data_IF_806961946936
#
_entry.id   IF_806961946936
#
_cell.length_a   1.000
_cell.length_b   1.000
_cell.length_c   1.000
_cell.angle_alpha   90.00
_cell.angle_beta   90.00
_cell.angle_gamma   90.00
#
_symmetry.space_group_name_H-M   'P 1'
#
loop_
_entity.id
_entity.type
_entity.pdbx_description
1 polymer ?
#
# COMPACT_ATOMS: atom_id res chain seq x y z
N UNK A 1 79.57 -29.62 15.74
CA UNK A 1 78.42 -29.13 15.07
C UNK A 1 77.13 -30.30 15.32
N UNK A 2 76.87 -29.22 15.64
CA UNK A 2 74.86 -29.50 16.11
C UNK A 2 73.84 -28.68 15.30
N UNK A 3 73.31 -29.66 14.84
CA UNK A 3 72.00 -29.12 13.49
C UNK A 3 70.91 -28.69 14.49
N UNK A 4 70.09 -27.36 14.19
CA UNK A 4 69.06 -26.55 14.72
C UNK A 4 67.95 -26.96 13.87
N UNK A 5 67.05 -28.17 13.91
CA UNK A 5 65.76 -28.16 13.13
C UNK A 5 64.96 -27.18 13.39
N UNK A 6 64.62 -26.30 11.65
CA UNK A 6 63.41 -25.34 12.17
C UNK A 6 62.06 -26.27 11.80
N UNK A 7 61.17 -26.27 12.69
CA UNK A 7 59.57 -26.61 12.46
C UNK A 7 59.25 -25.18 12.06
N UNK A 8 58.31 -25.85 10.34
CA UNK A 8 57.44 -24.83 9.68
C UNK A 8 56.23 -25.38 10.35
N UNK A 9 55.32 -24.97 10.87
CA UNK A 9 53.65 -24.64 11.32
C UNK A 9 53.31 -24.81 10.01
N UNK A 10 52.88 -25.17 9.24
CA UNK A 10 51.77 -24.88 7.95
C UNK A 10 50.21 -25.38 8.58
N UNK A 11 49.66 -23.71 9.21
CA UNK A 11 48.53 -23.27 9.54
C UNK A 11 47.53 -23.52 8.14
N UNK A 12 46.75 -24.42 7.98
CA UNK A 12 45.94 -25.26 6.91
C UNK A 12 44.52 -23.78 7.40
N UNK A 13 44.10 -22.82 6.77
CA UNK A 13 42.42 -22.31 6.72
C UNK A 13 41.89 -23.09 6.03
N UNK A 14 40.41 -23.76 7.10
CA UNK A 14 39.49 -24.49 6.39
C UNK A 14 38.37 -23.25 6.13
N UNK A 15 38.83 -23.01 5.11
CA UNK A 15 37.07 -22.11 4.33
C UNK A 15 36.01 -22.73 4.62
N UNK A 16 34.97 -22.84 5.68
CA UNK A 16 33.61 -22.76 6.02
C UNK A 16 32.97 -22.05 4.85
N UNK A 17 32.51 -22.79 3.69
CA UNK A 17 31.45 -22.03 3.11
C UNK A 17 30.35 -21.84 3.34
N UNK A 18 30.19 -20.88 3.40
CA UNK A 18 28.25 -20.40 3.87
C UNK A 18 27.32 -20.83 3.01
N UNK A 19 26.73 -22.38 3.16
CA UNK A 19 25.49 -22.56 2.58
C UNK A 19 24.33 -21.61 2.60
N UNK A 20 23.88 -20.70 1.40
CA UNK A 20 23.02 -19.69 1.11
C UNK A 20 21.68 -21.10 1.15
N UNK A 21 20.82 -21.37 1.73
CA UNK A 21 19.67 -21.87 1.76
C UNK A 21 18.90 -21.52 1.08
N UNK A 22 18.61 -21.63 -0.31
CA UNK A 22 18.01 -21.12 -1.19
C UNK A 22 16.53 -21.34 -0.67
N UNK A 23 15.55 -19.86 -0.42
CA UNK A 23 14.38 -19.80 -0.01
C UNK A 23 13.43 -21.24 -0.61
N UNK A 24 12.96 -22.09 -0.16
CA UNK A 24 11.91 -23.50 -0.25
C UNK A 24 10.99 -22.33 -1.55
N UNK A 25 11.15 -22.49 -2.72
CA UNK A 25 10.01 -21.98 -3.48
C UNK A 25 9.16 -23.14 -4.47
N UNK A 26 8.54 -23.61 -3.46
CA UNK A 26 7.68 -24.63 -3.55
C UNK A 26 6.56 -23.47 -4.68
N UNK A 27 6.97 -23.63 -6.01
CA UNK A 27 5.69 -23.06 -7.04
C UNK A 27 4.73 -24.36 -6.77
N UNK A 28 3.72 -23.68 -6.72
CA UNK A 28 2.34 -24.25 -6.46
C UNK A 28 1.92 -25.49 -7.95
N UNK A 29 2.14 -26.24 -7.75
CA UNK A 29 2.23 -27.19 -8.81
C UNK A 29 0.58 -27.61 -8.05
N UNK A 30 -0.74 -27.17 -8.60
CA UNK A 30 -1.64 -27.14 -9.52
C UNK A 30 -2.81 -27.89 -8.72
N UNK A 31 -2.93 -27.92 -6.80
CA UNK A 31 -4.26 -28.28 -6.77
C UNK A 31 -5.60 -26.84 -6.51
N UNK A 32 -4.75 -25.93 -6.57
CA UNK A 32 -5.42 -24.47 -6.14
C UNK A 32 -6.27 -23.98 -6.87
N UNK A 33 -5.74 -23.90 -8.50
CA UNK A 33 -6.62 -23.44 -9.39
C UNK A 33 -8.29 -24.14 -10.04
N UNK A 34 -9.22 -23.58 -9.44
CA UNK A 34 -10.46 -24.59 -9.78
C UNK A 34 -11.09 -23.97 -11.41
N UNK A 35 -10.25 -24.53 -12.26
CA UNK A 35 -10.64 -23.76 -13.86
C UNK A 35 -11.87 -24.92 -13.84
N UNK A 36 -12.19 -26.09 -13.55
CA UNK A 36 -13.42 -26.67 -14.29
C UNK A 36 -14.38 -25.83 -13.31
N UNK A 37 -14.38 -24.84 -12.26
CA UNK A 37 -15.57 -23.99 -11.88
C UNK A 37 -15.78 -23.16 -12.57
N UNK A 38 -15.06 -22.38 -13.70
CA UNK A 38 -14.95 -21.01 -13.89
C UNK A 38 -14.46 -21.01 -15.27
N UNK A 39 -15.78 -22.23 -16.38
CA UNK A 39 -15.42 -22.50 -17.26
C UNK A 39 -14.94 -21.55 -18.76
N UNK A 40 -15.21 -20.16 -18.69
CA UNK A 40 -14.95 -19.35 -19.21
C UNK A 40 -14.02 -18.07 -19.41
N UNK A 41 -13.22 -18.85 -18.29
CA UNK A 41 -12.22 -17.82 -17.77
C UNK A 41 -10.83 -17.85 -18.65
N UNK A 42 -11.18 -18.55 -19.66
CA UNK A 42 -9.95 -18.64 -21.27
C UNK A 42 -10.30 -17.17 -21.62
N UNK A 43 -11.73 -16.88 -21.72
CA UNK A 43 -12.25 -16.07 -22.94
C UNK A 43 -12.10 -14.92 -22.50
N UNK A 44 -11.26 -14.33 -21.11
CA UNK A 44 -11.00 -12.88 -20.62
C UNK A 44 -9.56 -12.65 -21.59
N UNK A 45 -9.49 -11.53 -21.93
CA UNK A 45 -7.80 -11.00 -22.59
C UNK A 45 -7.70 -10.16 -21.34
N UNK A 46 -6.48 -11.04 -20.77
CA UNK A 46 -5.49 -10.25 -19.66
C UNK A 46 -4.94 -9.04 -20.62
N UNK A 47 -4.90 -7.95 -20.15
CA UNK A 47 -3.97 -7.02 -20.74
C UNK A 47 -2.44 -7.46 -20.34
N UNK A 48 -1.28 -7.45 -20.96
CA UNK A 48 0.31 -7.69 -21.23
C UNK A 48 0.94 -6.81 -20.30
N UNK A 49 2.20 -6.55 -19.84
CA UNK A 49 2.81 -5.44 -19.34
C UNK A 49 2.77 -4.35 -20.52
N UNK A 50 3.21 -5.10 -21.95
CA UNK A 50 3.26 -3.93 -23.04
C UNK A 50 1.53 -2.78 -22.85
N UNK A 51 0.63 -3.70 -22.85
CA UNK A 51 -0.36 -3.43 -23.18
C UNK A 51 -0.76 -2.25 -22.04
N UNK A 52 -0.63 -2.69 -20.29
CA UNK A 52 -0.92 -2.11 -19.10
C UNK A 52 -0.03 -0.38 -19.61
N UNK A 53 1.20 -0.56 -19.78
CA UNK A 53 2.29 0.62 -20.33
C UNK A 53 2.35 1.56 -21.63
N UNK A 54 1.95 1.14 -22.38
CA UNK A 54 2.14 1.59 -23.60
C UNK A 54 1.70 2.66 -23.84
N UNK A 55 2.16 3.92 -24.97
CA UNK A 55 1.88 4.87 -24.60
C UNK A 55 1.36 5.58 -26.16
N UNK A 56 0.39 6.35 -26.25
CA UNK A 56 0.25 6.47 -27.90
C UNK A 56 0.70 7.62 -28.51
N UNK A 57 0.38 8.38 -29.64
CA UNK A 57 1.04 9.02 -30.15
C UNK A 57 1.17 10.33 -29.36
N UNK A 58 0.06 10.86 -29.14
CA UNK A 58 -0.12 12.17 -28.12
C UNK A 58 0.57 12.27 -26.70
N UNK A 59 0.82 11.24 -26.28
CA UNK A 59 1.58 10.73 -24.79
C UNK A 59 3.05 10.75 -25.42
N UNK A 60 3.63 10.35 -26.30
CA UNK A 60 5.09 10.77 -26.93
C UNK A 60 5.28 11.92 -27.22
N UNK A 61 4.31 13.02 -27.56
CA UNK A 61 4.58 14.08 -28.00
C UNK A 61 4.68 14.57 -26.86
N UNK A 62 3.50 14.73 -26.03
CA UNK A 62 3.79 15.15 -24.07
C UNK A 62 4.72 14.78 -23.86
N UNK A 63 5.69 13.81 -23.68
CA UNK A 63 7.06 13.33 -23.12
C UNK A 63 8.21 14.32 -23.80
N UNK A 64 7.97 14.63 -25.51
CA UNK A 64 9.00 14.69 -25.63
C UNK A 64 8.97 16.21 -25.39
N UNK A 65 7.82 16.98 -25.04
CA UNK A 65 7.81 18.45 -24.60
C UNK A 65 9.08 18.61 -23.20
N UNK A 66 7.65 17.45 -22.16
CA UNK A 66 8.31 17.18 -20.86
C UNK A 66 9.83 17.23 -20.98
N UNK A 67 10.57 16.44 -22.03
CA UNK A 67 12.17 16.19 -22.49
C UNK A 67 12.80 17.24 -22.43
N UNK A 68 12.17 18.48 -23.39
CA UNK A 68 13.00 19.71 -23.43
C UNK A 68 13.58 20.47 -22.35
N UNK A 69 12.79 19.64 -20.83
CA UNK A 69 13.49 20.41 -19.76
C UNK A 69 14.70 20.47 -19.62
N UNK A 70 15.56 21.34 -19.13
CA UNK A 70 17.06 20.98 -18.95
C UNK A 70 17.62 19.97 -18.32
N UNK A 71 16.58 20.11 -16.51
CA UNK A 71 16.76 19.31 -15.28
C UNK A 71 16.29 18.56 -14.88
N UNK A 72 15.91 17.21 -14.05
CA UNK A 72 15.62 16.35 -13.96
C UNK A 72 14.21 16.74 -12.96
N UNK A 73 14.39 17.59 -12.31
CA UNK A 73 13.90 18.46 -11.59
C UNK A 73 12.36 18.88 -11.91
N UNK A 74 13.08 19.57 -13.19
CA UNK A 74 11.96 20.69 -14.03
C UNK A 74 10.92 19.74 -14.71
N UNK A 75 11.40 18.40 -15.37
CA UNK A 75 10.82 17.07 -15.86
C UNK A 75 10.31 16.93 -15.24
N UNK A 76 10.34 16.52 -13.81
CA UNK A 76 9.43 16.28 -12.63
C UNK A 76 8.42 16.95 -12.57
N UNK A 77 8.82 18.41 -12.52
CA UNK A 77 7.60 19.65 -12.07
C UNK A 77 6.65 19.54 -13.00
N UNK A 78 7.04 19.48 -14.73
CA UNK A 78 5.91 19.45 -15.42
C UNK A 78 5.08 18.60 -15.88
N UNK A 79 5.79 16.90 -15.75
CA UNK A 79 4.56 15.96 -15.04
C UNK A 79 3.41 16.01 -14.01
N UNK A 80 4.37 16.53 -13.16
CA UNK A 80 3.12 16.36 -11.74
C UNK A 80 2.16 17.87 -12.48
N UNK A 81 2.53 18.84 -12.94
CA UNK A 81 1.78 19.53 -13.48
C UNK A 81 0.82 19.38 -14.40
N UNK A 82 1.21 18.40 -15.36
CA UNK A 82 0.41 17.49 -16.43
C UNK A 82 -0.64 16.43 -15.40
N UNK A 83 -0.02 15.98 -14.15
CA UNK A 83 -1.05 14.90 -14.22
C UNK A 83 -2.30 15.47 -12.65
N UNK A 84 -1.81 17.32 -12.84
CA UNK A 84 -2.73 17.54 -11.40
C UNK A 84 -3.50 18.82 -11.26
N UNK A 85 -2.79 20.13 -12.54
CA UNK A 85 -3.23 21.00 -12.42
C UNK A 85 -4.09 21.34 -13.65
N UNK A 86 -5.00 21.94 -13.55
CA UNK A 86 -6.56 21.38 -13.85
C UNK A 86 -6.42 21.99 -15.46
N UNK A 87 -5.82 23.00 -16.43
CA UNK A 87 -6.08 23.70 -17.36
C UNK A 87 -5.92 23.26 -18.17
N UNK A 88 -5.07 21.99 -18.69
CA UNK A 88 -5.17 20.98 -20.06
C UNK A 88 -6.04 19.43 -19.32
N UNK A 89 -6.34 18.52 -18.62
CA UNK A 89 -6.55 17.05 -18.64
C UNK A 89 -7.27 17.38 -16.92
N UNK A 90 -8.61 17.62 -16.83
CA UNK A 90 -9.13 17.57 -15.44
C UNK A 90 -9.53 15.99 -15.08
N UNK A 91 -7.99 14.93 -14.61
CA UNK A 91 -8.39 13.61 -14.09
C UNK A 91 -9.54 13.65 -12.98
N UNK A 92 -11.06 12.62 -13.38
CA UNK A 92 -12.19 12.48 -12.51
C UNK A 92 -11.27 11.39 -11.64
N UNK A 93 -11.48 11.32 -10.32
CA UNK A 93 -11.15 10.34 -9.51
C UNK A 93 -12.29 9.76 -9.33
N UNK A 94 -12.01 8.25 -10.26
CA UNK A 94 -13.27 7.19 -9.76
C UNK A 94 -12.77 5.87 -9.57
N UNK A 95 -12.96 5.35 -8.21
CA UNK A 95 -12.49 4.28 -7.65
C UNK A 95 -12.71 2.91 -8.18
N UNK A 96 -13.59 2.88 -9.24
CA UNK A 96 -13.67 1.79 -10.43
C UNK A 96 -12.89 1.65 -11.47
N UNK A 97 -12.01 3.04 -12.09
CA UNK A 97 -11.37 3.18 -13.07
C UNK A 97 -9.80 2.30 -12.65
N UNK A 98 -9.86 1.37 -12.90
CA UNK A 98 -8.49 0.64 -13.17
C UNK A 98 -8.11 0.24 -14.61
N UNK A 99 -7.04 1.11 -15.13
CA UNK A 99 -7.02 1.05 -16.66
C UNK A 99 -5.62 1.33 -17.15
N UNK A 100 -5.39 1.05 -18.72
CA UNK A 100 -4.70 1.13 -18.37
C UNK A 100 -3.40 2.48 -18.94
N UNK A 101 -2.41 2.53 -18.81
CA UNK A 101 -1.90 4.50 -19.12
C UNK A 101 -2.76 4.91 -20.48
N UNK A 102 -3.25 3.93 -21.27
CA UNK A 102 -3.84 4.89 -22.59
C UNK A 102 -4.81 5.49 -21.54
N UNK A 103 -5.63 4.70 -21.76
CA UNK A 103 -7.46 4.19 -21.13
C UNK A 103 -7.39 5.49 -20.04
N UNK A 104 -6.12 5.26 -19.36
CA UNK A 104 -6.31 6.39 -18.22
C UNK A 104 -6.34 8.08 -18.97
N UNK A 105 -5.20 7.97 -19.64
CA UNK A 105 -4.94 9.52 -20.85
C UNK A 105 -6.55 9.88 -20.91
N UNK A 106 -6.83 9.12 -22.13
CA UNK A 106 -7.88 9.44 -23.02
C UNK A 106 -9.40 9.97 -22.09
N UNK A 107 -9.28 8.59 -20.69
CA UNK A 107 -10.41 8.83 -20.36
C UNK A 107 -10.85 10.25 -19.54
N UNK A 108 -9.87 10.42 -19.25
CA UNK A 108 -9.67 11.14 -17.79
C UNK A 108 -10.10 11.23 -16.54
N UNK A 109 -10.37 9.77 -16.33
CA UNK A 109 -11.05 8.87 -15.40
C UNK A 109 -10.20 7.65 -14.51
N UNK A 110 -9.93 8.30 -13.46
CA UNK A 110 -8.17 7.34 -12.78
C UNK A 110 -8.78 7.17 -11.32
N UNK A 111 -8.18 5.79 -10.95
CA UNK A 111 -8.20 5.41 -9.43
C UNK A 111 -6.56 5.55 -9.02
N UNK A 112 -6.14 5.37 -7.88
CA UNK A 112 -4.63 5.52 -7.60
C UNK A 112 -3.89 4.77 -8.52
N UNK A 113 -4.55 3.53 -8.74
CA UNK A 113 -3.99 2.20 -9.73
C UNK A 113 -3.40 2.49 -11.09
N UNK A 114 -4.15 3.51 -11.72
CA UNK A 114 -4.65 3.71 -13.16
C UNK A 114 -3.56 5.04 -13.34
N UNK A 115 -3.54 5.94 -11.87
CA UNK A 115 -2.62 7.45 -11.88
C UNK A 115 -1.19 6.62 -11.93
N UNK A 116 -0.51 5.68 -11.04
CA UNK A 116 0.40 5.11 -10.89
C UNK A 116 0.89 4.44 -12.10
N UNK A 117 0.40 3.57 -12.92
CA UNK A 117 0.61 3.05 -14.40
C UNK A 117 0.98 4.29 -15.48
N UNK A 118 0.13 5.18 -15.80
CA UNK A 118 0.11 6.53 -16.52
C UNK A 118 1.46 7.17 -15.52
N UNK A 119 1.53 7.12 -14.47
CA UNK A 119 2.90 8.09 -14.28
C UNK A 119 3.60 7.88 -14.40
N UNK A 120 3.74 6.63 -13.73
CA UNK A 120 4.97 5.64 -14.20
C UNK A 120 5.62 5.02 -15.92
N UNK A 121 4.71 4.97 -16.81
CA UNK A 121 4.86 4.81 -18.29
C UNK A 121 5.46 6.56 -18.68
N UNK A 122 4.83 7.78 -18.48
CA UNK A 122 5.14 9.16 -18.89
C UNK A 122 6.64 9.00 -18.51
N UNK A 123 7.27 8.88 -16.96
CA UNK A 123 8.46 9.10 -16.43
C UNK A 123 9.16 8.54 -17.24
N UNK A 124 9.17 6.93 -16.76
CA UNK A 124 9.97 6.23 -17.83
C UNK A 124 10.39 6.71 -19.24
N UNK A 125 9.60 7.07 -20.23
CA UNK A 125 9.72 7.51 -21.15
C UNK A 125 10.42 8.86 -21.22
N UNK A 126 10.12 9.67 -20.43
CA UNK A 126 11.14 11.08 -20.21
C UNK A 126 12.46 10.75 -19.53
N UNK A 127 12.86 9.64 -19.28
CA UNK A 127 14.21 9.00 -18.84
C UNK A 127 13.97 9.77 -17.30
N UNK A 128 13.35 9.83 -17.01
CA UNK A 128 13.00 9.85 -15.26
C UNK A 128 13.45 8.45 -14.70
N UNK A 129 14.27 8.44 -13.55
CA UNK A 129 14.18 7.18 -12.59
C UNK A 129 13.13 6.92 -11.61
N UNK A 130 12.21 6.76 -12.26
CA UNK A 130 10.63 5.85 -11.58
C UNK A 130 11.16 4.73 -11.10
N UNK A 131 10.45 4.67 -9.51
CA UNK A 131 10.49 3.34 -9.13
C UNK A 131 9.02 3.27 -8.34
N UNK A 132 8.36 2.37 -8.53
CA UNK A 132 7.10 1.94 -7.32
C UNK A 132 7.55 1.36 -6.28
N UNK A 133 6.97 1.98 -5.19
CA UNK A 133 6.91 1.89 -3.84
C UNK A 133 5.39 1.28 -3.31
N UNK A 134 5.17 -0.04 -2.79
CA UNK A 134 3.94 -0.47 -2.10
C UNK A 134 4.25 0.03 -0.82
N UNK A 135 3.29 0.62 -0.09
CA UNK A 135 2.96 1.45 1.35
C UNK A 135 1.77 0.22 2.14
N UNK A 136 2.28 0.17 3.12
CA UNK A 136 1.61 -1.25 4.18
C UNK A 136 0.74 0.01 4.65
N UNK A 137 -0.38 0.10 4.51
CA UNK A 137 -1.69 0.45 4.93
C UNK A 137 -2.21 -0.10 5.86
N UNK A 138 -2.21 0.36 7.39
CA UNK A 138 -3.01 -0.64 8.39
C UNK A 138 -3.93 -0.84 7.89
N UNK A 139 -5.14 -2.83 7.74
CA UNK A 139 -5.71 -2.92 7.04
C UNK A 139 -7.16 -2.31 7.24
N UNK A 140 -7.05 -2.12 9.05
CA UNK A 140 -8.59 -1.17 8.85
C UNK A 140 -9.26 -0.23 8.23
N UNK A 141 -8.48 0.41 7.82
CA UNK A 141 -8.79 1.68 6.29
C UNK A 141 -8.92 1.19 5.33
N UNK A 142 -9.35 -0.37 5.16
CA UNK A 142 -9.77 -0.93 3.57
C UNK A 142 -11.35 -1.38 3.82
N UNK A 143 -11.72 -1.18 5.17
CA UNK A 143 -13.18 -1.73 5.45
C UNK A 143 -14.76 -1.22 4.36
N UNK A 144 -14.15 -1.34 3.42
CA UNK A 144 -15.84 -1.03 2.84
C UNK A 144 -16.94 -2.15 2.57
N UNK A 145 -18.08 -1.81 3.63
CA UNK A 145 -19.18 -2.60 3.58
C UNK A 145 -19.05 -4.73 3.56
N UNK A 146 -19.83 -4.75 2.67
CA UNK A 146 -19.89 -6.41 3.26
C UNK A 146 -18.99 -7.21 2.56
N UNK A 147 -17.48 -6.99 1.93
CA UNK A 147 -16.55 -7.15 1.28
C UNK A 147 -15.63 -6.83 1.73
N UNK A 148 -14.34 -7.84 3.20
CA UNK A 148 -13.58 -7.53 3.74
C UNK A 148 -12.41 -7.83 1.91
N UNK A 149 -12.42 -6.82 1.15
CA UNK A 149 -11.50 -7.04 -0.11
C UNK A 149 -10.09 -6.61 0.15
N UNK A 150 -8.71 -7.00 -0.19
CA UNK A 150 -7.58 -6.48 -0.05
C UNK A 150 -7.45 -5.71 -1.19
N UNK A 151 -7.00 -4.29 -0.83
CA UNK A 151 -6.55 -3.44 -1.67
C UNK A 151 -5.22 -2.98 -1.01
N UNK A 152 -4.08 -2.97 -1.66
CA UNK A 152 -2.91 -2.54 -1.51
C UNK A 152 -2.64 -1.20 -2.03
N UNK A 153 -1.80 0.00 -1.37
CA UNK A 153 -1.30 0.98 -2.10
C UNK A 153 0.17 1.59 -2.36
N UNK A 154 0.12 1.94 -3.68
CA UNK A 154 1.23 2.06 -4.43
C UNK A 154 1.48 3.86 -4.62
N UNK A 155 2.75 4.58 -4.47
CA UNK A 155 3.36 5.51 -5.13
C UNK A 155 4.24 5.42 -5.75
N UNK A 156 4.53 6.24 -6.51
CA UNK A 156 5.68 6.28 -7.51
C UNK A 156 6.41 6.98 -6.61
N UNK A 157 7.71 6.97 -6.98
CA UNK A 157 8.75 7.43 -6.55
C UNK A 157 10.21 7.73 -7.49
N UNK A 158 10.41 8.92 -7.62
CA UNK A 158 11.13 9.37 -8.94
C UNK A 158 12.65 10.09 -8.11
N UNK A 159 13.63 9.69 -8.19
CA UNK A 159 14.72 10.29 -8.07
C UNK A 159 15.22 11.52 -8.94
N UNK A 160 16.10 12.30 -8.24
CA UNK A 160 16.64 12.84 -9.09
C UNK A 160 17.96 12.53 -10.10
N UNK A 161 18.14 12.12 -11.62
CA UNK A 161 18.61 11.99 -12.11
C UNK A 161 20.17 12.56 -12.25
N UNK A 162 19.70 13.35 -11.94
CA UNK A 162 21.19 14.82 -11.92
C UNK A 162 22.00 14.56 -10.90
N UNK A 163 21.92 13.94 -10.02
CA UNK A 163 22.81 13.86 -8.45
C UNK A 163 22.63 12.01 -8.48
N UNK A 164 24.24 11.61 -8.38
CA UNK A 164 24.46 10.22 -7.83
C UNK A 164 23.48 9.73 -6.65
N UNK A 165 22.69 8.27 -6.57
CA UNK A 165 22.44 7.90 -5.33
C UNK A 165 23.38 7.57 -4.33
N UNK A 166 24.70 7.82 -4.63
CA UNK A 166 25.48 7.74 -3.05
C UNK A 166 25.55 8.70 -2.68
N UNK A 167 24.59 10.50 -2.82
CA UNK A 167 24.95 11.28 -2.18
C UNK A 167 23.58 11.46 -1.86
N UNK A 168 22.61 10.82 -1.50
CA UNK A 168 21.25 10.72 -1.31
C UNK A 168 21.02 10.77 0.30
N UNK A 169 21.10 11.45 0.95
CA UNK A 169 21.26 11.31 2.30
C UNK A 169 20.00 12.03 2.87
N UNK A 170 18.56 11.50 3.01
CA UNK A 170 17.40 11.74 3.69
C UNK A 170 16.90 12.66 3.12
N UNK A 171 15.66 12.77 2.26
CA UNK A 171 14.34 13.72 1.98
C UNK A 171 14.68 15.20 1.35
N UNK A 172 15.82 15.24 0.47
CA UNK A 172 16.68 16.02 -0.14
C UNK A 172 16.37 16.23 -2.22
N UNK A 173 16.27 15.07 -2.33
CA UNK A 173 16.31 14.73 -3.53
C UNK A 173 15.40 13.68 -4.35
N UNK A 174 14.21 13.19 -4.11
CA UNK A 174 13.00 12.28 -4.29
C UNK A 174 11.95 13.12 -4.48
N UNK A 175 11.05 12.77 -5.55
CA UNK A 175 9.70 12.45 -5.51
C UNK A 175 8.92 12.06 -5.57
N UNK A 176 8.09 12.03 -4.59
CA UNK A 176 7.24 11.06 -4.33
C UNK A 176 5.65 11.88 -4.72
N UNK A 177 5.30 10.70 -5.98
CA UNK A 177 3.47 10.88 -6.55
C UNK A 177 2.92 9.84 -5.75
N UNK A 178 2.17 10.76 -4.83
CA UNK A 178 1.62 9.71 -4.03
C UNK A 178 -0.32 10.42 -4.40
N UNK A 179 -1.07 9.61 -5.12
CA UNK A 179 -1.94 9.71 -5.69
C UNK A 179 -3.71 9.25 -4.86
N UNK A 180 -2.68 9.18 -3.74
CA UNK A 180 -3.99 9.67 -2.49
C UNK A 180 -4.28 10.76 -1.04
N UNK A 181 -4.76 11.62 -1.61
CA UNK A 181 -4.59 13.14 -0.62
C UNK A 181 -4.82 12.77 1.00
N UNK A 182 -5.44 11.55 0.98
CA UNK A 182 -5.35 11.36 2.59
C UNK A 182 -3.88 10.40 3.02
N UNK A 183 -3.14 9.56 2.59
CA UNK A 183 -2.56 8.89 2.65
C UNK A 183 -1.11 9.64 2.14
N UNK A 184 -1.26 10.90 1.47
CA UNK A 184 0.11 11.59 1.76
C UNK A 184 0.49 12.12 3.15
N UNK A 185 -0.18 12.13 3.87
CA UNK A 185 0.04 12.54 5.32
C UNK A 185 0.28 11.68 6.36
N UNK A 186 0.49 10.38 5.93
CA UNK A 186 0.69 9.36 7.04
C UNK A 186 2.37 8.70 6.65
N UNK A 187 3.02 8.63 7.56
CA UNK A 187 4.29 7.92 7.11
C UNK A 187 3.94 6.61 7.99
N UNK A 188 3.36 5.89 6.57
CA UNK A 188 3.86 3.99 6.22
C UNK A 188 4.53 3.66 6.15
N UNK A 189 5.12 2.56 7.26
CA UNK A 189 6.15 1.69 6.23
C UNK A 189 5.56 1.43 4.86
N UNK A 190 6.63 1.21 3.91
CA UNK A 190 6.92 1.26 2.94
C UNK A 190 7.96 0.38 2.16
N UNK A 191 8.13 0.06 1.02
CA UNK A 191 9.34 -0.64 0.12
C UNK A 191 9.07 -0.84 -1.14
N UNK A 192 10.15 -1.15 -2.02
CA UNK A 192 10.45 -0.63 -3.46
C UNK A 192 9.96 -1.88 -4.06
N UNK A 193 9.24 -1.89 -5.04
CA UNK A 193 8.26 -3.02 -5.59
C UNK A 193 8.79 -3.12 -6.73
N UNK A 194 8.77 -4.18 -7.53
CA UNK A 194 8.89 -4.13 -9.27
C UNK A 194 7.69 -4.07 -10.05
N UNK A 195 7.77 -4.15 -11.27
CA UNK A 195 6.51 -4.29 -12.19
C UNK A 195 5.41 -5.54 -12.30
N UNK A 196 6.28 -6.88 -11.54
CA UNK A 196 5.90 -7.63 -11.78
C UNK A 196 4.39 -7.76 -10.41
N UNK A 197 4.68 -7.13 -8.90
CA UNK A 197 4.20 -6.97 -8.40
C UNK A 197 2.78 -5.90 -8.56
N UNK A 198 3.15 -4.73 -9.44
CA UNK A 198 2.33 -3.35 -9.97
C UNK A 198 1.15 -4.16 -10.94
N UNK A 199 1.72 -5.34 -11.91
CA UNK A 199 0.73 -6.49 -12.11
C UNK A 199 -0.33 -6.65 -11.89
N UNK A 200 0.22 -7.81 -10.59
CA UNK A 200 -0.26 -8.01 -9.44
C UNK A 200 -1.54 -7.36 -9.39
N UNK A 201 -1.05 -6.23 -8.55
CA UNK A 201 -2.08 -5.45 -7.99
C UNK A 201 -2.86 -5.14 -8.81
N UNK A 202 -2.90 -4.03 -10.15
CA UNK A 202 -2.99 -4.40 -11.15
C UNK A 202 -4.84 -5.18 -11.64
N UNK A 203 -4.23 -6.14 -11.78
CA UNK A 203 -5.12 -7.69 -12.26
C UNK A 203 -5.93 -8.01 -10.76
N UNK A 204 -5.55 -7.82 -9.53
CA UNK A 204 -6.19 -8.17 -8.39
C UNK A 204 -7.48 -7.03 -8.39
N UNK A 205 -6.87 -5.94 -8.95
CA UNK A 205 -8.45 -4.82 -8.64
C UNK A 205 -9.37 -5.17 -9.68
N UNK A 206 -8.66 -5.56 -11.07
CA UNK A 206 -9.43 -5.66 -11.97
C UNK A 206 -10.68 -6.89 -11.69
N UNK A 207 -9.87 -7.62 -11.01
CA UNK A 207 -10.70 -8.98 -10.43
C UNK A 207 -12.15 -8.51 -9.35
N UNK A 208 -11.26 -7.46 -8.03
CA UNK A 208 -12.02 -7.59 -7.81
C UNK A 208 -13.34 -6.94 -7.65
N UNK A 209 -13.38 -5.61 -8.90
CA UNK A 209 -13.82 -5.36 -9.44
C UNK A 209 -15.33 -6.27 -10.00
N UNK A 210 -14.93 -7.05 -10.74
CA UNK A 210 -15.74 -8.24 -11.32
C UNK A 210 -16.29 -9.23 -10.17
N UNK A 211 -15.85 -9.46 -9.09
CA UNK A 211 -16.36 -9.69 -8.12
C UNK A 211 -17.60 -9.06 -7.46
N UNK A 212 -17.48 -7.52 -7.67
CA UNK A 212 -18.23 -6.49 -7.24
C UNK A 212 -19.53 -6.58 -7.87
N UNK A 213 -19.30 -6.75 -9.52
CA UNK A 213 -20.32 -7.39 -10.77
C UNK A 213 -20.74 -8.39 -10.89
N UNK A 214 -20.36 -9.33 -10.29
CA UNK A 214 -21.01 -10.87 -10.14
C UNK A 214 -20.39 -11.23 -11.29
N UNK A 215 -19.37 -10.69 -11.85
CA UNK A 215 -18.89 -11.38 -13.33
C UNK A 215 -17.58 -12.41 -12.80
N UNK A 216 -17.81 -14.15 -12.16
CA UNK A 216 -16.85 -14.54 -11.12
C UNK A 216 -15.54 -15.11 -12.14
N UNK A 217 -16.19 -15.22 -13.72
CA UNK A 217 -15.26 -16.09 -14.68
C UNK A 217 -14.31 -15.00 -14.97
N UNK A 218 -14.58 -13.70 -15.07
CA UNK A 218 -13.45 -12.47 -14.97
C UNK A 218 -12.83 -12.61 -13.54
N UNK A 219 -13.67 -12.40 -12.84
CA UNK A 219 -12.89 -12.65 -10.79
C UNK A 219 -11.77 -13.22 -10.93
N UNK A 220 -11.96 -14.62 -11.61
CA UNK A 220 -11.18 -15.84 -11.68
C UNK A 220 -9.94 -15.76 -12.62
N UNK A 221 -10.09 -15.18 -13.93
CA UNK A 221 -9.45 -15.03 -15.01
C UNK A 221 -8.16 -13.51 -14.23
N UNK A 222 -8.49 -12.84 -13.90
CA UNK A 222 -7.70 -11.61 -13.40
C UNK A 222 -6.85 -11.88 -11.68
N UNK A 223 -7.57 -13.14 -11.20
CA UNK A 223 -7.00 -12.84 -9.68
C UNK A 223 -5.57 -14.41 -10.11
N UNK A 224 -6.14 -15.22 -11.25
CA UNK A 224 -5.28 -16.25 -11.35
C UNK A 224 -3.93 -15.65 -11.93
N UNK A 225 -4.67 -15.06 -13.05
CA UNK A 225 -3.22 -13.96 -13.58
C UNK A 225 -2.05 -12.93 -12.48
N UNK A 226 -2.97 -12.66 -11.75
CA UNK A 226 -2.45 -11.82 -10.39
C UNK A 226 -1.39 -12.77 -9.68
N UNK A 227 -1.97 -14.31 -9.49
CA UNK A 227 -1.01 -14.94 -8.50
C UNK A 227 0.21 -15.79 -9.30
N UNK A 228 0.13 -15.70 -10.54
CA UNK A 228 1.10 -16.23 -11.59
C UNK A 228 2.00 -15.06 -11.78
N UNK A 229 2.03 -13.92 -11.56
CA UNK A 229 3.00 -12.49 -12.12
C UNK A 229 3.39 -12.23 -11.02
N UNK A 230 2.46 -12.78 -9.61
CA UNK A 230 3.86 -12.31 -8.24
C UNK A 230 3.05 -13.45 -7.50
N UNK A 231 3.58 -14.08 -7.66
CA UNK A 231 3.39 -15.09 -6.50
C UNK A 231 3.65 -15.17 -4.93
N UNK A 232 4.25 -14.34 -4.73
CA UNK A 232 4.54 -13.72 -3.16
C UNK A 232 3.65 -12.04 -2.79
N UNK A 233 2.79 -11.95 -3.89
CA UNK A 233 1.62 -10.77 -3.43
C UNK A 233 0.59 -11.91 -2.81
N UNK A 234 0.86 -11.33 -1.69
CA UNK A 234 -0.85 -12.32 -0.63
C UNK A 234 -1.78 -11.64 -0.77
N UNK A 235 -1.96 -10.67 -1.32
CA UNK A 235 -3.48 -10.14 -1.36
C UNK A 235 -4.14 -10.57 -2.68
N UNK A 236 -3.55 -11.01 -3.51
CA UNK A 236 -4.00 -12.01 -4.96
C UNK A 236 -4.54 -13.16 -4.22
N UNK A 237 -3.70 -13.90 -3.61
CA UNK A 237 -3.73 -14.89 -3.07
C UNK A 237 -5.36 -15.13 -2.01
N UNK A 238 -4.74 -13.95 -1.22
CA UNK A 238 -6.73 -13.68 -0.59
C UNK A 238 -7.81 -13.35 -1.31
N UNK A 239 -7.64 -12.57 -2.22
CA UNK A 239 -8.99 -12.16 -3.09
C UNK A 239 -9.26 -13.63 -3.90
N UNK A 240 -8.14 -14.47 -4.71
CA UNK A 240 -9.00 -15.38 -4.85
C UNK A 240 -9.62 -16.41 -3.88
N UNK A 241 -9.47 -16.47 -2.81
CA UNK A 241 -9.82 -17.39 -1.77
C UNK A 241 -11.17 -16.84 -1.63
N UNK A 242 -11.64 -15.17 -1.66
CA UNK A 242 -12.57 -14.19 -0.99
C UNK A 242 -13.67 -14.84 -1.99
N UNK A 243 -13.00 -15.32 -3.53
CA UNK A 243 -13.63 -15.67 -5.04
C UNK A 243 -14.32 -17.11 -4.84
N UNK A 244 -13.20 -17.90 -3.78
CA UNK A 244 -13.76 -19.17 -3.66
C UNK A 244 -14.76 -19.01 -2.96
N UNK A 245 -14.81 -18.70 -1.77
CA UNK A 245 -15.51 -18.30 -0.73
C UNK A 245 -17.27 -17.89 -1.55
N UNK A 246 -17.52 -17.34 -2.11
CA UNK A 246 -18.27 -16.67 -2.70
C UNK A 246 -18.97 -17.85 -3.45
N UNK A 247 -18.26 -18.73 -4.54
CA UNK A 247 -18.58 -19.68 -5.46
C UNK A 247 -19.01 -21.23 -4.40
N UNK A 248 -18.74 -21.18 -2.88
CA UNK A 248 -19.02 -22.34 -2.66
C UNK A 248 -18.24 -23.57 -2.64
N UNK A 249 -16.88 -22.85 -3.11
CA UNK A 249 -15.72 -23.49 -3.27
C UNK A 249 -14.57 -23.87 -1.75
N UNK A 250 -14.79 -24.49 -1.25
CA UNK A 250 -14.06 -24.12 0.43
C UNK A 250 -13.08 -24.34 0.96
N UNK A 251 -12.94 -25.68 0.39
CA UNK A 251 -10.79 -26.58 -0.01
C UNK A 251 -10.67 -25.58 -0.25
N UNK A 252 -10.49 -25.21 -1.69
CA UNK A 252 -9.87 -24.33 -2.76
C UNK A 252 -9.93 -23.02 -1.59
N UNK A 253 -10.64 -22.62 -1.21
CA UNK A 253 -11.01 -20.70 -0.60
C UNK A 253 -10.03 -21.16 0.76
N UNK A 254 -9.47 -21.93 1.41
CA UNK A 254 -8.76 -22.82 2.71
C UNK A 254 -7.50 -22.54 2.10
N UNK A 255 -7.05 -23.66 0.85
CA UNK A 255 -5.75 -23.39 0.52
C UNK A 255 -4.81 -21.98 -0.20
N UNK A 256 -5.88 -21.23 -0.46
CA UNK A 256 -5.21 -20.15 -1.03
C UNK A 256 -5.10 -19.10 0.14
N UNK A 257 -6.33 -18.85 0.87
CA UNK A 257 -5.48 -18.48 2.39
C UNK A 257 -4.34 -19.05 2.99
N UNK A 258 -4.24 -20.23 2.98
CA UNK A 258 -2.86 -20.63 3.74
C UNK A 258 -1.63 -20.39 2.76
N UNK A 259 -1.79 -20.12 1.51
CA UNK A 259 -0.88 -19.58 0.89
C UNK A 259 -0.53 -18.44 0.82
N UNK A 260 -1.67 -17.72 1.14
CA UNK A 260 -1.22 -16.45 1.44
C UNK A 260 -1.00 -15.93 2.59
N UNK A 261 -1.13 -16.91 4.04
CA UNK A 261 -0.50 -16.57 5.45
C UNK A 261 1.04 -17.37 5.31
N UNK A 262 0.67 -18.07 4.20
CA UNK A 262 2.41 -18.04 4.05
C UNK A 262 3.54 -17.57 3.50
N UNK A 263 2.93 -16.77 3.08
CA UNK A 263 4.07 -15.28 2.56
C UNK A 263 3.76 -14.50 3.32
N UNK A 264 2.82 -13.88 4.16
CA UNK A 264 2.26 -13.01 5.38
C UNK A 264 1.54 -13.30 6.48
N UNK A 265 1.98 -13.62 7.39
CA UNK A 265 1.36 -14.98 8.46
C UNK A 265 1.00 -13.35 9.28
N UNK A 266 0.73 -12.26 9.36
CA UNK A 266 0.10 -11.33 9.99
C UNK A 266 -0.68 -10.40 8.89
N UNK A 267 -0.99 -11.10 8.01
CA UNK A 267 -2.36 -10.37 6.76
C UNK A 267 -3.61 -10.90 7.91
N UNK A 268 -4.03 -9.92 8.70
CA UNK A 268 -5.29 -10.50 9.53
C UNK A 268 -6.31 -9.92 8.56
N UNK A 269 -6.32 -9.54 7.40
CA UNK A 269 -7.51 -9.13 6.58
C UNK A 269 -7.62 -10.88 5.48
N UNK A 270 -6.82 -11.54 5.61
CA UNK A 270 -6.88 -13.09 5.25
C UNK A 270 -6.91 -13.82 6.53
N UNK A 271 -6.42 -13.70 7.38
CA UNK A 271 -7.15 -13.91 8.60
C UNK A 271 -8.96 -13.53 8.97
N UNK A 272 -9.19 -12.75 8.86
CA UNK A 272 -10.83 -12.25 8.74
C UNK A 272 -11.49 -13.32 7.68
N UNK A 273 -10.98 -13.09 6.65
CA UNK A 273 -11.26 -14.22 5.70
C UNK A 273 -12.02 -15.61 5.82
N UNK A 274 -10.81 -16.11 6.83
CA UNK A 274 -10.31 -17.55 6.91
C UNK A 274 -11.23 -17.72 8.05
N UNK A 275 -11.73 -16.73 8.72
CA UNK A 275 -12.42 -16.95 10.28
C UNK A 275 -14.14 -17.23 9.84
N UNK A 276 -14.24 -16.24 8.56
CA UNK A 276 -15.53 -16.28 7.79
C UNK A 276 -15.86 -17.48 7.21
N UNK A 277 -15.39 -17.88 6.35
CA UNK A 277 -14.87 -18.92 5.75
C UNK A 277 -15.08 -20.52 6.91
N UNK A 278 -14.12 -20.36 8.05
CA UNK A 278 -14.59 -21.41 9.50
C UNK A 278 -16.32 -21.06 9.49
N UNK A 279 -16.94 -20.60 10.05
CA UNK A 279 -18.37 -20.18 10.51
C UNK A 279 -18.83 -20.52 9.49
N UNK A 280 -19.06 -20.05 8.25
CA UNK A 280 -20.19 -20.86 6.99
C UNK A 280 -19.84 -22.36 7.10
N UNK A 281 -18.60 -23.12 7.29
CA UNK A 281 -17.99 -24.21 7.66
C UNK A 281 -19.06 -25.10 9.08
N UNK A 282 -19.64 -24.27 9.63
CA UNK A 282 -19.71 -24.60 10.99
C UNK A 282 -18.60 -25.27 11.66
N UNK A 283 -17.12 -24.75 11.71
CA UNK A 283 -16.15 -24.82 12.70
C UNK A 283 -15.80 -23.74 13.40
N UNK A 284 -16.84 -23.34 14.36
CA UNK A 284 -16.84 -22.26 15.03
C UNK A 284 -15.70 -21.61 16.01
N UNK A 285 -15.17 -23.08 16.40
CA UNK A 285 -13.95 -23.05 17.41
C UNK A 285 -12.89 -22.12 16.98
N UNK A 286 -12.30 -22.79 15.78
CA UNK A 286 -11.15 -22.52 14.30
C UNK A 286 -11.70 -20.79 14.28
N UNK A 287 -12.45 -20.53 14.04
CA UNK A 287 -12.86 -19.38 13.16
C UNK A 287 -12.66 -18.18 14.99
N UNK A 288 -13.27 -18.35 16.17
CA UNK A 288 -13.06 -17.92 17.11
C UNK A 288 -12.04 -17.61 17.95
N UNK A 289 -10.77 -18.68 17.85
CA UNK A 289 -9.14 -18.78 17.73
C UNK A 289 -8.93 -17.61 16.90
N UNK A 290 -9.31 -17.78 15.97
CA UNK A 290 -8.32 -16.66 14.36
C UNK A 290 -8.91 -15.51 15.20
N UNK A 291 -10.33 -15.19 15.17
CA UNK A 291 -10.79 -13.67 15.53
C UNK A 291 -10.23 -13.33 17.06
N UNK A 292 -9.82 -14.05 17.81
CA UNK A 292 -8.44 -13.50 19.01
C UNK A 292 -7.74 -12.88 18.76
N UNK A 293 -7.16 -14.11 18.17
CA UNK A 293 -5.74 -13.47 17.69
C UNK A 293 -5.99 -12.11 16.61
N UNK A 294 -6.80 -12.06 15.82
CA UNK A 294 -6.96 -10.59 15.13
C UNK A 294 -7.21 -9.57 16.22
N UNK A 295 -7.96 -9.85 16.92
CA UNK A 295 -8.62 -8.77 17.84
C UNK A 295 -7.22 -8.68 18.82
N UNK A 296 -6.43 -9.35 19.04
CA UNK A 296 -5.11 -8.95 20.24
C UNK A 296 -4.11 -8.10 19.41
N UNK A 297 -3.90 -8.82 17.86
CA UNK A 297 -3.21 -7.62 17.40
C UNK A 297 -3.49 -6.50 16.95
N UNK A 298 -4.51 -6.21 16.77
CA UNK A 298 -5.65 -4.69 16.56
C UNK A 298 -5.22 -3.97 17.63
N UNK A 299 -5.60 -4.51 18.86
CA UNK A 299 -4.74 -3.90 20.39
C UNK A 299 -3.75 -3.69 20.68
N UNK A 300 -2.83 -4.19 19.99
CA UNK A 300 -1.33 -3.57 19.86
C UNK A 300 -1.59 -2.69 18.91
N UNK A 301 -1.57 -2.14 17.96
CA UNK A 301 -1.71 -0.75 16.35
C UNK A 301 -2.01 -0.03 17.10
N UNK A 302 -0.81 0.76 17.36
CA UNK A 302 -1.58 2.30 17.90
C UNK A 302 -2.22 2.60 16.54
N UNK A 303 -2.42 2.65 15.06
CA UNK A 303 -2.88 3.20 14.33
C UNK A 303 -4.46 2.70 14.46
N UNK A 304 -4.56 1.59 15.29
CA UNK A 304 -6.36 0.73 15.20
C UNK A 304 -6.73 1.85 16.25
N UNK A 305 -6.47 2.17 17.44
CA UNK A 305 -6.62 2.95 18.32
C UNK A 305 -7.16 4.66 17.77
N UNK A 306 -6.34 5.13 16.76
CA UNK A 306 -6.27 6.10 16.30
C UNK A 306 -7.76 6.26 15.64
N UNK A 307 -7.84 5.16 14.79
CA UNK A 307 -9.54 5.07 13.83
C UNK A 307 -10.01 5.10 15.05
N UNK A 308 -10.60 4.34 15.86
CA UNK A 308 -11.67 4.14 16.98
C UNK A 308 -11.47 5.83 17.61
N UNK A 309 -10.46 6.24 17.89
CA UNK A 309 -10.84 7.97 18.17
C UNK A 309 -11.34 8.98 17.13
N UNK A 310 -11.18 8.31 15.83
CA UNK A 310 -11.39 9.31 14.99
C UNK A 310 -13.29 8.82 14.43
N UNK A 311 -13.45 7.35 14.53
CA UNK A 311 -14.95 7.37 14.69
C UNK A 311 -15.61 7.80 16.09
N UNK A 312 -14.96 7.99 17.23
CA UNK A 312 -15.72 8.21 18.53
C UNK A 312 -15.67 9.46 17.83
N UNK A 313 -15.25 10.73 17.61
CA UNK A 313 -15.19 11.87 17.57
C UNK A 313 -16.47 12.25 16.66
N UNK A 314 -16.17 11.14 15.09
CA UNK A 314 -17.56 11.78 14.72
C UNK A 314 -18.71 11.58 14.63
N UNK A 315 -19.29 10.35 15.55
CA UNK A 315 -20.25 10.22 16.40
C UNK A 315 -20.85 11.05 17.52
N UNK A 316 -19.70 12.27 17.95
CA UNK A 316 -19.83 12.55 18.89
C UNK A 316 -19.22 12.30 20.47
N UNK A 317 -18.60 11.20 20.46
CA UNK A 317 -18.13 10.08 21.65
C UNK A 317 -16.85 11.09 22.26
N UNK A 318 -16.52 12.40 22.31
CA UNK A 318 -15.59 12.86 22.64
C UNK A 318 -14.54 12.81 23.44
N UNK A 319 -15.27 11.82 24.39
CA UNK A 319 -14.84 11.53 25.79
C UNK A 319 -13.60 9.87 25.39
N UNK A 320 -14.98 9.26 24.47
CA UNK A 320 -14.00 7.72 24.40
C UNK A 320 -13.16 8.25 23.15
N UNK A 321 -13.00 9.53 22.17
CA UNK A 321 -12.40 9.53 21.10
C UNK A 321 -10.58 9.83 21.64
N UNK A 322 -10.63 10.60 23.19
CA UNK A 322 -9.83 11.38 24.09
C UNK A 322 -8.97 9.70 24.38
N UNK A 323 -10.10 8.53 25.05
CA UNK A 323 -9.58 8.10 25.44
C UNK A 323 -8.46 6.65 24.66
N UNK A 324 -9.33 6.93 23.10
CA UNK A 324 -8.39 6.16 22.29
C UNK A 324 -7.58 6.65 21.60
N UNK A 325 -7.23 7.75 21.32
CA UNK A 325 -5.64 8.56 20.93
C UNK A 325 -4.95 8.39 22.28
N UNK A 326 -5.00 8.51 23.32
CA UNK A 326 -3.87 8.44 24.62
C UNK A 326 -3.92 6.92 24.29
N UNK A 327 -4.37 5.79 23.98
CA UNK A 327 -4.10 4.54 23.54
C UNK A 327 -2.68 4.23 22.53
N UNK A 328 -3.78 5.12 21.47
CA UNK A 328 -2.44 4.93 20.18
C UNK A 328 -0.91 5.89 20.68
N UNK A 329 -1.42 7.20 21.60
CA UNK A 329 -0.05 8.08 21.74
C UNK A 329 0.80 6.97 22.64
N UNK A 330 0.20 6.02 23.48
CA UNK A 330 1.13 5.50 24.47
C UNK A 330 1.71 4.47 23.37
N UNK A 331 1.10 3.74 22.42
CA UNK A 331 1.61 2.99 21.75
C UNK A 331 2.82 3.25 21.01
N UNK A 332 2.36 4.54 20.42
CA UNK A 332 3.23 5.50 19.82
C UNK A 332 3.12 6.44 19.63
N UNK A 333 3.92 6.79 20.17
CA UNK A 333 4.56 8.70 20.76
C UNK A 333 4.88 9.35 19.58
N UNK A 334 5.58 9.23 18.53
CA UNK A 334 5.80 10.22 17.32
C UNK A 334 5.00 10.29 16.17
N UNK A 335 3.74 9.88 16.29
CA UNK A 335 2.56 10.35 15.42
C UNK A 335 2.12 11.32 15.19
N UNK A 336 2.08 12.47 15.00
CA UNK A 336 1.94 13.63 15.45
C UNK A 336 0.32 13.83 14.52
N UNK A 337 -0.65 12.49 13.91
CA UNK A 337 -1.43 12.80 13.63
C UNK A 337 -2.29 12.45 15.00
N UNK A 338 -1.94 11.79 15.62
CA UNK A 338 -2.53 11.10 17.21
C UNK A 338 -2.68 12.60 18.31
N UNK A 339 -1.81 13.17 18.03
CA UNK A 339 -1.88 14.55 18.63
C UNK A 339 -2.76 15.67 18.10
N UNK A 340 -2.91 15.26 17.03
CA UNK A 340 -3.87 16.50 16.42
C UNK A 340 -5.24 15.80 16.41
N UNK A 341 -5.56 14.51 16.39
CA UNK A 341 -6.70 13.85 16.57
C UNK A 341 -7.12 13.78 18.03
N UNK A 342 -6.35 14.06 19.14
CA UNK A 342 -6.83 14.42 20.50
C UNK A 342 -7.18 15.67 20.58
N UNK A 343 -6.24 16.59 19.83
CA UNK A 343 -6.61 17.97 20.29
C UNK A 343 -7.76 18.55 19.42
N UNK A 344 -8.48 17.87 18.19
CA UNK A 344 -9.66 17.84 18.26
C UNK A 344 -10.78 17.62 18.78
N UNK A 345 -10.63 16.39 19.30
CA UNK A 345 -12.04 15.78 20.86
C UNK A 345 -11.30 16.57 21.91
N UNK A 346 -10.45 16.97 22.28
CA UNK A 346 -9.94 18.10 23.14
C UNK A 346 -10.92 19.88 23.31
N UNK A 347 -10.66 20.17 21.88
CA UNK A 347 -11.61 21.56 21.30
C UNK A 347 -13.41 20.87 21.27
N UNK A 348 -13.52 20.17 20.80
CA UNK A 348 -14.93 19.65 21.04
C UNK A 348 -15.83 19.03 22.78
N UNK A 349 -14.59 19.34 23.61
CA UNK A 349 -14.57 19.53 25.29
C UNK A 349 -15.08 20.57 25.86
N UNK A 350 -14.09 21.67 25.23
CA UNK A 350 -13.70 22.86 25.42
C UNK A 350 -13.04 22.69 26.44
N UNK A 351 -11.58 21.87 26.23
CA UNK A 351 -10.77 21.88 27.16
C UNK A 351 -9.52 22.56 26.80
N UNK A 352 -9.66 23.87 26.24
CA UNK A 352 -9.20 24.62 25.21
C UNK A 352 -7.13 24.45 25.66
N UNK A 353 -7.23 24.44 27.42
CA UNK A 353 -5.54 23.83 27.90
C UNK A 353 -4.77 22.60 26.95
N UNK A 354 -5.77 21.96 27.23
CA UNK A 354 -5.14 20.26 26.39
C UNK A 354 -5.22 20.88 24.97
N UNK A 355 -5.66 21.55 24.61
CA UNK A 355 -6.06 21.47 22.68
C UNK A 355 -4.55 22.21 22.02
N UNK A 356 -3.51 23.33 23.11
CA UNK A 356 -3.02 23.68 22.82
C UNK A 356 -1.80 22.87 22.96
N UNK A 357 -1.54 21.97 24.26
CA UNK A 357 -0.66 20.82 24.75
C UNK A 357 -0.43 20.26 23.81
N UNK A 358 -1.58 20.05 23.06
CA UNK A 358 -1.79 18.90 22.08
C UNK A 358 -1.49 18.77 20.30
N UNK A 359 -1.53 20.66 20.38
CA UNK A 359 -0.92 20.75 19.02
C UNK A 359 0.15 20.84 18.78
N UNK A 360 0.93 21.64 20.31
CA UNK A 360 2.48 22.09 20.48
C UNK A 360 3.31 20.40 20.13
N UNK A 361 2.66 19.72 20.55
CA UNK A 361 2.70 18.04 20.57
C UNK A 361 3.28 17.57 19.03
N UNK A 362 1.73 17.86 18.43
CA UNK A 362 2.17 17.66 17.22
C UNK A 362 2.73 18.28 16.03
N UNK A 363 3.20 19.51 16.38
CA UNK A 363 3.96 20.38 15.63
C UNK A 363 5.39 19.82 15.68
N UNK A 364 5.99 19.79 16.93
CA UNK A 364 7.10 18.71 17.39
C UNK A 364 7.21 17.73 16.68
N UNK A 365 6.19 16.60 16.61
CA UNK A 365 6.64 15.64 15.36
C UNK A 365 5.75 15.67 13.94
N UNK A 366 5.43 16.74 13.18
CA UNK A 366 5.45 16.99 12.22
C UNK A 366 6.54 16.48 11.28
N UNK A 367 6.36 15.93 10.79
CA UNK A 367 6.79 15.51 9.53
C UNK A 367 7.22 16.37 8.15
N UNK A 368 6.37 17.18 7.74
CA UNK A 368 6.28 17.98 6.51
C UNK A 368 5.62 19.42 7.14
N UNK A 369 6.49 20.51 6.60
CA UNK A 369 6.74 21.69 6.94
C UNK A 369 5.14 22.61 7.18
N UNK A 370 3.98 21.66 6.22
CA UNK A 370 2.88 22.39 6.07
C UNK A 370 2.17 22.01 7.18
N UNK A 371 2.35 20.58 7.74
CA UNK A 371 1.50 20.09 8.92
C UNK A 371 2.14 21.35 9.98
N UNK A 372 3.75 21.37 10.16
CA UNK A 372 4.00 22.43 11.45
C UNK A 372 3.80 23.73 10.95
N UNK A 373 3.24 24.10 10.29
CA UNK A 373 2.51 25.54 9.39
C UNK A 373 1.54 26.04 9.66
N UNK A 374 0.58 24.26 9.54
CA UNK A 374 -0.85 24.36 10.43
C UNK A 374 -1.43 24.22 11.36
N UNK A 375 -0.15 23.42 12.31
CA UNK A 375 -0.76 23.70 13.59
C UNK A 375 -0.12 24.86 14.28
N UNK A 376 0.87 25.87 14.03
CA UNK A 376 1.64 26.99 14.44
C UNK A 376 0.04 27.86 14.54
N UNK A 377 -0.63 27.91 13.32
CA UNK A 377 -1.73 28.40 12.99
C UNK A 377 -2.78 28.65 13.24
N UNK A 378 -3.23 27.33 14.38
CA UNK A 378 -4.12 27.10 14.86
C UNK A 378 -3.69 27.70 16.54
N UNK A 379 -2.35 27.32 16.75
CA UNK A 379 -1.81 27.65 18.26
C UNK A 379 -2.26 28.98 17.95
N UNK A 380 -1.48 30.00 17.02
CA UNK A 380 -1.53 31.51 17.16
C UNK A 380 -3.41 31.31 17.09
N UNK A 381 -4.02 31.12 16.34
CA UNK A 381 -5.39 31.24 16.96
C UNK A 381 -5.90 31.54 18.18
N UNK A 382 -5.92 30.31 19.06
CA UNK A 382 -6.14 29.96 19.87
C UNK A 382 -5.56 31.07 21.15
N UNK A 383 -4.23 31.60 21.38
CA UNK A 383 -3.81 32.70 21.47
C UNK A 383 -4.48 33.81 21.84
N UNK A 384 -4.81 34.38 20.31
CA UNK A 384 -5.61 35.53 20.18
C UNK A 384 -6.92 35.90 20.71
N UNK A 385 -7.38 34.36 20.94
CA UNK A 385 -8.73 34.20 21.06
C UNK A 385 -9.13 34.18 22.67
N UNK A 386 -8.01 34.39 23.42
CA UNK A 386 -7.96 34.40 24.75
C UNK A 386 -8.13 35.94 25.26
N UNK A 387 -7.87 36.83 24.51
CA UNK A 387 -8.02 38.48 24.85
C UNK A 387 -8.98 39.05 24.52
#
# INVERSE_FOLDING_TARGET
MSKIHLFALCVTFSLVGCQVTEPNTQVFVDPVYADKAFPYHHNVAIESEEEIFALSEPMEQLVREISREPSSKDRVSELVSFLFESDQIGINYNSSANLTARETFYSQNANCMSLTVLSYALAKAADLPAYFQRVDVPEYWVRNGSYNMLTGHVNLVIFDADRPLAQTVYGKNVYTIDFDPTMRKQAFPSEFVDKNTIMAMFYTNKGADAMVIGDTNKAYAYLKAATLIDPFYDSAWGNLGVLYRQNNLPEQALKVYQNALDINADNLTVLDNMAILYELSGNVTQAQHIRESVHSKRLKNPYYHALLGTEAYYNGEYLAAVNHYKKAIRLDNKQHEFYFGIAKAYAELGELDQVKRSLERAKNYATYNDDELRYDAKIQFLNTARL
#
